data_IF_134498765539
#
_entry.id   IF_134498765539
#
_cell.length_a   1.000
_cell.length_b   1.000
_cell.length_c   1.000
_cell.angle_alpha   90.00
_cell.angle_beta   90.00
_cell.angle_gamma   90.00
#
_symmetry.space_group_name_H-M   'P 1'
#
loop_
_entity.id
_entity.type
_entity.pdbx_description
1 polymer ?
#
# COMPACT_ATOMS: atom_id res chain seq x y z
N UNK A 1 26.01 -1.86 -13.75
CA UNK A 1 24.20 -1.95 -14.13
C UNK A 1 24.01 -0.74 -14.58
N UNK A 2 23.31 -0.50 -15.74
CA UNK A 2 22.77 0.70 -16.45
C UNK A 2 21.27 0.56 -15.32
N UNK A 3 21.61 2.44 -15.09
CA UNK A 3 19.97 2.56 -14.20
C UNK A 3 19.31 2.74 -15.67
N UNK A 4 18.65 1.98 -16.24
CA UNK A 4 17.34 1.71 -17.25
C UNK A 4 16.50 2.91 -15.93
N UNK A 5 16.18 4.29 -16.52
CA UNK A 5 15.27 5.18 -15.74
C UNK A 5 14.02 4.64 -15.91
N UNK A 6 13.49 4.11 -15.27
CA UNK A 6 12.14 3.50 -15.48
C UNK A 6 11.00 4.81 -15.13
N UNK A 7 10.41 5.07 -16.28
CA UNK A 7 9.59 6.06 -16.44
C UNK A 7 8.31 5.99 -15.26
N UNK A 8 7.93 7.37 -14.55
CA UNK A 8 6.76 6.62 -13.37
C UNK A 8 5.74 6.37 -14.35
N UNK A 9 5.62 5.11 -14.10
CA UNK A 9 4.36 3.68 -14.41
C UNK A 9 3.40 3.96 -13.28
N UNK A 10 2.35 4.25 -13.87
CA UNK A 10 1.08 4.38 -12.84
C UNK A 10 0.41 3.16 -12.15
N UNK A 11 0.68 2.72 -11.53
CA UNK A 11 0.61 1.46 -10.72
C UNK A 11 0.03 0.78 -9.46
N UNK A 12 -0.38 -0.07 -8.89
CA UNK A 12 -0.70 -0.37 -7.43
C UNK A 12 0.52 -1.08 -6.55
N UNK A 13 0.73 -1.56 -5.76
CA UNK A 13 1.44 -1.95 -4.76
C UNK A 13 1.35 -3.49 -5.31
N UNK A 14 2.30 -4.42 -5.42
CA UNK A 14 1.99 -5.98 -5.43
C UNK A 14 3.10 -6.62 -4.32
N UNK A 15 2.48 -7.43 -3.73
CA UNK A 15 3.36 -8.12 -2.80
C UNK A 15 3.93 -9.70 -3.39
N UNK A 16 4.88 -9.59 -2.91
CA UNK A 16 5.73 -10.97 -3.47
C UNK A 16 6.11 -11.88 -2.76
N UNK A 17 6.79 -13.04 -2.97
CA UNK A 17 7.43 -13.97 -2.20
C UNK A 17 9.15 -13.71 -2.86
N UNK A 18 10.17 -14.37 -2.43
CA UNK A 18 10.65 -14.56 -2.47
C UNK A 18 11.70 -14.54 -4.45
N UNK A 19 10.66 -15.32 -4.68
CA UNK A 19 11.00 -16.04 -6.06
C UNK A 19 9.71 -15.20 -6.95
N UNK A 20 9.04 -14.26 -6.58
CA UNK A 20 8.11 -13.34 -7.59
C UNK A 20 6.67 -13.80 -7.80
N UNK A 21 6.15 -14.82 -7.33
CA UNK A 21 4.73 -15.10 -7.06
C UNK A 21 3.94 -14.34 -6.04
N UNK A 22 2.74 -14.40 -5.97
CA UNK A 22 1.92 -13.02 -5.74
C UNK A 22 0.82 -14.17 -4.60
N UNK A 23 1.05 -15.34 -4.30
CA UNK A 23 0.39 -16.26 -3.82
C UNK A 23 1.26 -17.09 -3.06
N UNK A 24 0.79 -17.88 -1.91
CA UNK A 24 1.61 -18.94 -1.70
C UNK A 24 0.81 -20.25 -1.18
N UNK A 25 1.21 -21.52 -2.26
CA UNK A 25 0.04 -22.98 -1.36
C UNK A 25 1.28 -23.47 -0.92
N UNK A 26 1.18 -23.60 0.59
CA UNK A 26 2.23 -24.30 1.65
C UNK A 26 1.90 -25.63 0.97
N UNK A 27 2.57 -26.53 0.59
CA UNK A 27 2.71 -28.22 0.33
C UNK A 27 3.90 -28.81 0.75
N UNK A 28 3.83 -30.10 1.08
CA UNK A 28 5.22 -30.94 1.26
C UNK A 28 6.31 -30.94 0.57
N UNK A 29 5.86 -30.33 -0.76
CA UNK A 29 6.67 -30.11 -1.65
C UNK A 29 7.39 -28.58 -2.04
N UNK A 30 6.60 -27.17 -1.13
CA UNK A 30 6.92 -25.76 -1.45
C UNK A 30 6.42 -25.99 -0.08
N UNK A 31 7.39 -25.79 0.63
CA UNK A 31 7.69 -25.80 1.85
C UNK A 31 7.88 -24.20 2.85
N UNK A 32 7.35 -24.10 3.76
CA UNK A 32 7.81 -22.53 4.42
C UNK A 32 9.36 -23.05 5.09
N UNK A 33 9.95 -21.78 5.10
CA UNK A 33 11.18 -21.88 5.71
C UNK A 33 10.96 -22.74 6.98
N UNK A 34 12.80 -22.86 7.38
CA UNK A 34 12.76 -23.93 8.88
C UNK A 34 12.32 -23.78 10.25
N UNK A 35 11.68 -22.33 9.86
CA UNK A 35 11.29 -21.51 11.28
C UNK A 35 9.53 -21.55 10.83
N UNK A 36 9.40 -22.12 9.85
CA UNK A 36 7.89 -22.50 9.40
C UNK A 36 7.49 -20.71 9.17
N UNK A 37 8.14 -19.65 8.18
CA UNK A 37 7.86 -18.86 7.97
C UNK A 37 8.09 -18.23 6.33
N UNK A 38 8.04 -17.40 5.98
CA UNK A 38 8.01 -16.88 4.24
C UNK A 38 8.28 -15.43 4.33
N UNK A 39 9.46 -15.29 3.55
CA UNK A 39 9.67 -13.74 3.04
C UNK A 39 8.86 -13.07 2.25
N UNK A 40 8.39 -11.94 2.46
CA UNK A 40 7.49 -11.22 1.29
C UNK A 40 8.28 -9.82 1.22
N UNK A 41 8.04 -8.96 0.13
CA UNK A 41 8.32 -7.80 -0.12
C UNK A 41 7.49 -7.12 -0.93
N UNK A 42 7.01 -6.15 -0.89
CA UNK A 42 6.07 -4.90 -1.85
C UNK A 42 6.92 -4.47 -3.02
N UNK A 43 6.55 -4.79 -4.21
CA UNK A 43 6.54 -4.25 -5.44
C UNK A 43 5.67 -3.06 -5.92
N UNK A 44 6.65 -1.95 -5.79
CA UNK A 44 5.58 -0.93 -5.57
C UNK A 44 5.78 0.53 -6.62
N UNK A 45 5.35 1.53 -7.57
CA UNK A 45 5.14 2.19 -8.45
C UNK A 45 6.76 3.59 -7.76
N UNK A 46 7.40 3.96 -8.57
CA UNK A 46 8.57 5.34 -8.68
C UNK A 46 7.46 6.00 -9.11
N UNK A 47 7.57 6.52 -7.46
CA UNK A 47 7.16 8.33 -7.56
C UNK A 47 8.16 9.34 -7.24
N UNK A 48 8.26 10.23 -8.09
CA UNK A 48 9.68 11.23 -7.46
C UNK A 48 8.79 12.20 -6.85
N UNK A 49 9.94 13.18 -5.76
CA UNK A 49 9.32 14.64 -5.65
C UNK A 49 9.73 15.56 -6.60
N UNK A 50 8.18 16.35 -6.63
CA UNK A 50 8.61 17.48 -7.59
C UNK A 50 8.94 18.73 -7.62
N UNK A 51 10.56 18.48 -6.69
CA UNK A 51 11.17 19.49 -6.47
C UNK A 51 11.76 20.20 -7.88
N UNK A 52 11.90 20.10 -8.80
CA UNK A 52 12.05 20.41 -10.03
C UNK A 52 11.34 19.13 -11.68
N UNK A 53 11.49 19.62 -12.59
CA UNK A 53 10.92 18.84 -13.71
C UNK A 53 12.66 18.16 -14.86
N UNK A 54 12.04 17.14 -15.17
CA UNK A 54 13.06 17.01 -16.76
C UNK A 54 12.29 16.85 -17.72
N UNK A 55 12.20 17.40 -18.88
CA UNK A 55 11.16 17.20 -20.22
C UNK A 55 11.83 16.37 -21.16
N UNK A 56 11.16 15.25 -21.68
CA UNK A 56 11.48 14.56 -22.89
C UNK A 56 10.33 14.69 -23.90
N UNK A 57 10.71 14.19 -24.78
CA UNK A 57 10.17 14.65 -26.52
C UNK A 57 9.29 13.12 -26.43
N UNK A 58 7.86 12.89 -26.76
CA UNK A 58 7.20 11.85 -26.99
C UNK A 58 6.54 11.50 -27.68
N UNK A 59 5.99 10.99 -28.80
CA UNK A 59 4.83 10.51 -29.65
C UNK A 59 3.77 11.07 -29.48
N UNK A 60 3.09 11.74 -30.47
CA UNK A 60 1.69 12.71 -30.34
C UNK A 60 0.36 11.78 -29.53
N UNK A 61 0.14 11.51 -28.75
CA UNK A 61 -0.95 10.41 -28.27
C UNK A 61 -2.10 10.98 -27.20
N UNK A 62 -2.38 11.81 -27.77
CA UNK A 62 -3.47 13.06 -26.76
C UNK A 62 -4.36 12.23 -26.16
N UNK A 63 -4.60 12.03 -24.99
CA UNK A 63 -5.55 10.90 -24.28
C UNK A 63 -7.39 11.42 -24.69
N UNK A 64 -7.21 12.23 -25.07
CA UNK A 64 -8.96 12.75 -25.79
C UNK A 64 -8.49 13.76 -26.69
N UNK A 65 -9.35 13.91 -27.49
CA UNK A 65 -9.44 14.61 -28.79
C UNK A 65 -9.75 16.37 -28.10
N UNK A 66 -9.03 16.98 -29.03
CA UNK A 66 -8.75 18.23 -28.65
C UNK A 66 -10.41 19.17 -28.45
N UNK A 67 -11.13 18.51 -28.96
CA UNK A 67 -12.50 19.10 -29.25
C UNK A 67 -13.28 18.32 -28.30
N UNK A 68 -12.87 17.92 -27.34
CA UNK A 68 -14.13 17.21 -26.37
C UNK A 68 -13.61 17.46 -24.84
N UNK A 69 -14.93 17.49 -24.55
CA UNK A 69 -14.82 17.95 -22.68
C UNK A 69 -15.83 18.79 -22.59
N UNK A 70 -15.85 19.16 -21.34
CA UNK A 70 -16.51 20.51 -21.18
C UNK A 70 -16.03 21.65 -21.37
N UNK A 71 -16.93 22.76 -22.55
CA UNK A 71 -16.39 23.82 -22.81
C UNK A 71 -16.61 25.06 -21.76
N UNK A 72 -15.51 25.79 -21.50
CA UNK A 72 -15.56 27.25 -21.28
C UNK A 72 -15.84 28.39 -21.80
N UNK A 73 -16.44 28.00 -22.97
CA UNK A 73 -17.37 29.00 -23.76
C UNK A 73 -16.48 30.01 -24.20
N UNK A 74 -15.32 29.91 -24.57
CA UNK A 74 -14.27 31.26 -24.71
C UNK A 74 -14.60 32.26 -26.05
N UNK A 75 -14.75 33.30 -25.23
CA UNK A 75 -14.67 34.11 -26.15
C UNK A 75 -13.86 35.53 -25.55
N UNK A 76 -12.23 35.48 -25.64
CA UNK A 76 -11.56 36.56 -24.96
C UNK A 76 -10.45 36.39 -25.80
N UNK A 77 -9.46 37.57 -25.05
CA UNK A 77 -8.26 37.91 -25.82
C UNK A 77 -7.26 38.23 -24.15
N UNK A 78 -6.44 37.92 -24.42
CA UNK A 78 -5.22 37.99 -23.20
C UNK A 78 -5.77 37.97 -21.85
N UNK A 79 -6.55 37.32 -21.48
CA UNK A 79 -7.43 36.85 -20.21
C UNK A 79 -7.07 35.30 -19.49
N UNK A 80 -7.08 36.13 -17.96
CA UNK A 80 -6.87 34.43 -17.49
C UNK A 80 -8.30 34.60 -16.87
N UNK A 81 -9.28 33.89 -17.40
CA UNK A 81 -11.05 34.27 -17.43
C UNK A 81 -11.51 33.56 -16.25
N UNK A 82 -10.76 32.23 -16.14
CA UNK A 82 -11.86 30.34 -15.49
C UNK A 82 -10.78 30.30 -14.44
N UNK A 83 -11.02 30.03 -13.29
CA UNK A 83 -10.75 29.26 -12.45
C UNK A 83 -11.69 27.83 -12.81
N UNK A 84 -10.25 26.59 -12.41
CA UNK A 84 -10.99 25.05 -12.95
C UNK A 84 -10.46 24.38 -11.10
N UNK A 85 -11.39 23.54 -10.46
CA UNK A 85 -11.08 23.02 -8.99
C UNK A 85 -10.31 21.53 -9.87
N UNK A 86 -9.40 21.41 -8.78
CA UNK A 86 -8.62 19.94 -9.85
C UNK A 86 -9.01 18.76 -9.14
N UNK A 87 -9.90 17.80 -9.99
CA UNK A 87 -10.38 16.45 -9.50
C UNK A 87 -9.35 15.97 -8.38
N UNK A 88 -8.13 16.22 -8.81
CA UNK A 88 -7.48 15.62 -7.28
C UNK A 88 -6.10 16.70 -6.94
N UNK A 89 -5.57 16.51 -5.52
CA UNK A 89 -4.77 16.49 -5.58
C UNK A 89 -3.11 16.87 -6.66
N UNK A 90 -2.73 18.32 -7.02
CA UNK A 90 -1.56 17.88 -8.08
C UNK A 90 -0.39 18.71 -7.00
N UNK A 91 0.57 18.42 -6.97
CA UNK A 91 1.84 18.82 -6.48
C UNK A 91 2.59 18.99 -7.60
N UNK A 92 3.33 20.65 -7.47
CA UNK A 92 3.79 21.21 -8.24
C UNK A 92 4.89 22.08 -7.83
N UNK A 93 6.61 21.86 -8.07
CA UNK A 93 7.71 22.55 -7.61
C UNK A 93 7.43 22.62 -5.88
N UNK A 94 7.08 21.08 -5.08
CA UNK A 94 7.05 21.17 -4.00
C UNK A 94 5.69 21.54 -3.18
N UNK A 95 4.30 22.67 -3.97
CA UNK A 95 3.61 23.17 -3.56
C UNK A 95 2.53 22.07 -4.14
N UNK A 96 1.13 21.93 -3.20
CA UNK A 96 -0.23 21.16 -3.54
C UNK A 96 -1.04 22.27 -3.96
N UNK A 97 -1.71 22.06 -5.06
CA UNK A 97 -2.78 22.86 -5.34
C UNK A 97 -3.83 21.98 -6.06
N UNK A 98 -5.25 22.57 -5.47
CA UNK A 98 -6.31 22.11 -5.66
C UNK A 98 -7.27 22.47 -7.04
N UNK A 99 -6.34 23.92 -7.24
CA UNK A 99 -7.64 24.19 -8.36
C UNK A 99 -6.26 25.22 -9.03
N UNK A 100 -6.43 25.23 -10.69
CA UNK A 100 -5.62 26.27 -11.43
C UNK A 100 -6.67 27.46 -12.23
N UNK A 101 -5.88 28.27 -12.72
CA UNK A 101 -6.37 29.47 -13.70
C UNK A 101 -5.61 29.35 -15.17
N UNK A 102 -6.83 29.32 -16.45
CA UNK A 102 -6.50 28.97 -17.48
C UNK A 102 -6.51 30.18 -17.99
N UNK A 103 -5.11 30.58 -18.83
CA UNK A 103 -4.80 31.76 -19.82
C UNK A 103 -5.36 31.60 -20.80
N UNK A 104 -5.65 32.61 -21.23
CA UNK A 104 -6.08 32.66 -23.14
C UNK A 104 -5.20 31.93 -24.08
N UNK A 105 -3.81 32.17 -23.35
CA UNK A 105 -2.48 32.47 -24.73
C UNK A 105 -2.26 31.39 -24.74
N UNK A 106 -2.96 30.49 -24.51
CA UNK A 106 -2.46 28.56 -24.17
C UNK A 106 -1.85 28.16 -22.56
N UNK A 107 -1.77 28.61 -21.87
CA UNK A 107 -1.17 28.44 -20.47
C UNK A 107 -2.09 27.85 -19.49
N UNK A 108 -1.44 27.75 -18.09
CA UNK A 108 -2.27 27.33 -17.37
C UNK A 108 -1.42 28.09 -16.12
N UNK A 109 -1.64 28.39 -14.85
CA UNK A 109 -1.41 28.86 -13.60
C UNK A 109 -1.95 28.17 -12.59
N UNK A 110 -1.32 28.29 -11.48
CA UNK A 110 -1.63 27.51 -10.18
C UNK A 110 -1.48 28.86 -9.53
N UNK A 111 -0.90 29.66 -9.39
CA UNK A 111 -1.31 31.66 -8.90
C UNK A 111 -2.64 31.80 -9.63
N UNK A 112 -3.44 31.45 -8.47
CA UNK A 112 -4.94 31.72 -8.37
C UNK A 112 -5.45 33.29 -7.90
N UNK A 113 -4.37 34.27 -7.65
CA UNK A 113 -4.36 35.81 -7.67
C UNK A 113 -4.34 36.12 -9.19
N UNK A 114 -3.95 35.23 -10.61
CA UNK A 114 -4.51 36.07 -11.91
C UNK A 114 -5.55 35.98 -12.65
N UNK A 115 -6.72 35.07 -11.73
CA UNK A 115 -8.07 35.15 -12.19
C UNK A 115 -8.36 36.51 -12.14
N UNK A 116 -9.33 37.10 -13.74
CA UNK A 116 -9.67 38.50 -14.10
C UNK A 116 -8.71 39.25 -14.26
N UNK A 117 -7.23 38.93 -14.56
CA UNK A 117 -6.23 40.02 -15.01
C UNK A 117 -5.84 39.45 -16.42
N UNK A 118 -4.84 40.51 -16.71
CA UNK A 118 -4.63 40.30 -18.65
C UNK A 118 -3.43 38.99 -18.74
N UNK A 119 -3.42 38.33 -19.29
CA UNK A 119 -2.74 36.79 -19.79
C UNK A 119 -2.02 37.49 -20.68
N UNK A 120 -1.08 37.68 -20.48
CA UNK A 120 0.17 39.35 -21.49
C UNK A 120 0.38 38.20 -22.80
N UNK A 121 0.54 38.36 -23.75
CA UNK A 121 0.93 37.41 -25.24
C UNK A 121 2.96 38.01 -25.13
N UNK A 122 3.47 38.60 -24.42
CA UNK A 122 4.41 38.89 -24.89
C UNK A 122 5.58 38.18 -24.25
N UNK A 123 6.26 37.39 -25.19
CA UNK A 123 6.85 36.52 -24.55
C UNK A 123 8.31 37.22 -24.76
N UNK A 124 8.89 37.43 -23.65
CA UNK A 124 10.79 38.43 -24.15
C UNK A 124 12.06 37.59 -23.56
N UNK A 125 11.60 36.93 -22.66
CA UNK A 125 12.16 35.84 -21.71
C UNK A 125 12.58 34.84 -21.69
N UNK A 126 13.62 33.96 -21.77
CA UNK A 126 14.27 32.46 -21.93
C UNK A 126 13.05 31.97 -20.32
N UNK A 127 13.14 30.52 -20.61
CA UNK A 127 12.71 30.05 -19.29
C UNK A 127 13.81 29.34 -18.59
N UNK A 128 13.89 29.09 -17.03
CA UNK A 128 13.14 30.02 -16.01
C UNK A 128 13.47 31.48 -16.08
N UNK A 129 12.69 32.55 -16.01
CA UNK A 129 12.95 33.83 -15.53
C UNK A 129 11.96 34.50 -15.07
N UNK A 130 11.91 35.38 -13.87
CA UNK A 130 11.08 35.76 -12.99
C UNK A 130 9.69 36.91 -13.44
N UNK A 131 10.45 37.32 -15.10
CA UNK A 131 9.44 38.43 -15.70
C UNK A 131 8.38 37.21 -16.41
N UNK A 132 8.48 36.15 -16.46
CA UNK A 132 7.39 35.39 -17.18
C UNK A 132 6.41 35.22 -15.97
N UNK A 133 4.88 34.62 -16.82
CA UNK A 133 3.78 34.15 -15.79
C UNK A 133 4.60 32.95 -15.11
N UNK A 134 4.73 33.09 -13.36
CA UNK A 134 5.32 32.10 -12.60
C UNK A 134 4.22 31.26 -12.08
N UNK A 135 4.53 29.97 -11.61
CA UNK A 135 4.02 28.96 -11.09
C UNK A 135 3.05 28.53 -12.13
N UNK A 136 3.11 28.52 -13.23
CA UNK A 136 2.88 28.23 -14.73
C UNK A 136 3.31 26.94 -15.10
N UNK A 137 2.54 26.15 -16.11
CA UNK A 137 2.32 25.71 -17.41
C UNK A 137 1.63 26.01 -18.41
N UNK A 138 3.21 26.21 -19.48
CA UNK A 138 2.76 26.47 -20.97
C UNK A 138 2.85 25.47 -21.85
N UNK A 139 1.53 25.46 -21.84
CA UNK A 139 1.60 24.33 -23.09
C UNK A 139 1.87 24.48 -24.43
N UNK A 140 1.10 25.36 -25.54
CA UNK A 140 1.40 26.39 -26.11
C UNK A 140 1.32 27.99 -25.86
N UNK A 141 2.55 28.24 -25.31
CA UNK A 141 2.19 30.03 -24.83
C UNK A 141 2.59 30.83 -26.16
N UNK A 142 1.28 31.25 -26.52
CA UNK A 142 1.37 32.59 -27.51
C UNK A 142 -0.11 33.02 -27.90
N UNK A 143 0.81 34.29 -28.50
CA UNK A 143 -0.77 35.25 -28.66
C UNK A 143 -1.92 34.38 -29.55
N UNK A 144 -3.02 34.21 -28.77
CA UNK A 144 -4.18 33.55 -29.52
C UNK A 144 -5.71 34.42 -29.03
N UNK A 145 -6.40 34.40 -29.54
CA UNK A 145 -7.87 34.35 -29.80
C UNK A 145 -8.95 33.83 -29.68
N UNK A 146 -9.49 33.57 -28.94
CA UNK A 146 -11.21 32.60 -28.69
C UNK A 146 -11.87 33.43 -28.86
N UNK A 147 -13.71 33.18 -29.88
CA UNK A 147 -14.56 33.59 -30.11
C UNK A 147 -15.35 33.09 -30.43
N UNK A 148 -16.77 33.48 -29.63
CA UNK A 148 -18.16 32.31 -30.26
C UNK A 148 -18.26 32.46 -31.90
N UNK A 149 -17.90 33.40 -32.22
CA UNK A 149 -18.34 33.63 -33.66
C UNK A 149 -17.56 32.37 -35.01
N UNK A 150 -16.69 31.60 -34.18
CA UNK A 150 -15.67 30.95 -34.62
C UNK A 150 -15.33 29.55 -33.88
N UNK A 151 -14.84 28.29 -34.81
CA UNK A 151 -14.79 26.93 -34.08
C UNK A 151 -13.83 26.91 -32.93
N UNK A 152 -13.10 27.86 -32.53
CA UNK A 152 -11.97 28.08 -31.21
C UNK A 152 -12.94 27.54 -29.95
N UNK A 153 -12.53 27.09 -29.30
CA UNK A 153 -12.83 26.61 -27.57
C UNK A 153 -11.59 26.34 -26.93
N UNK A 154 -11.85 26.41 -25.18
CA UNK A 154 -10.71 25.47 -24.57
C UNK A 154 -11.83 24.59 -23.91
N UNK A 155 -11.44 23.26 -23.66
CA UNK A 155 -11.90 22.34 -23.27
C UNK A 155 -11.43 21.76 -22.05
N UNK A 156 -12.05 21.25 -21.02
CA UNK A 156 -11.70 20.69 -19.79
C UNK A 156 -12.30 19.64 -19.68
N UNK A 157 -11.18 18.29 -19.23
CA UNK A 157 -11.96 16.80 -18.77
C UNK A 157 -11.30 16.30 -17.43
N UNK A 158 -12.19 15.14 -17.17
CA UNK A 158 -11.24 14.31 -16.14
C UNK A 158 -11.61 12.87 -17.06
N UNK A 159 -10.27 12.52 -16.63
CA UNK A 159 -10.71 10.98 -16.88
C UNK A 159 -9.80 9.97 -16.26
N UNK A 160 -9.93 8.29 -16.29
CA UNK A 160 -9.78 7.51 -15.74
C UNK A 160 -10.06 7.17 -14.31
N UNK A 161 -10.13 6.56 -13.32
CA UNK A 161 -10.17 6.50 -12.07
C UNK A 161 -9.50 6.49 -10.44
N UNK A 162 -9.62 7.60 -9.91
CA UNK A 162 -8.58 7.27 -8.90
C UNK A 162 -7.86 5.63 -8.68
N UNK A 163 -6.84 5.91 -8.14
CA UNK A 163 -5.86 6.90 -8.07
C UNK A 163 -4.90 7.25 -9.29
N UNK A 164 -5.43 7.24 -10.67
CA UNK A 164 -5.08 7.41 -11.76
C UNK A 164 -5.41 8.44 -12.62
N UNK A 165 -6.74 9.58 -12.01
CA UNK A 165 -7.17 10.34 -12.88
C UNK A 165 -6.01 11.06 -13.76
N UNK A 166 -6.83 11.83 -14.69
CA UNK A 166 -5.76 12.59 -15.91
C UNK A 166 -6.90 13.64 -15.88
N UNK A 167 -6.07 14.88 -15.35
CA UNK A 167 -7.04 16.26 -15.61
C UNK A 167 -6.67 16.56 -17.09
N UNK A 168 -7.45 16.98 -17.70
CA UNK A 168 -6.87 17.15 -19.47
C UNK A 168 -7.60 19.14 -20.03
N UNK A 169 -6.61 19.98 -20.39
CA UNK A 169 -7.14 20.83 -21.24
C UNK A 169 -6.98 21.56 -21.92
N UNK A 170 -7.99 21.66 -23.26
CA UNK A 170 -7.51 21.30 -24.70
C UNK A 170 -7.80 22.13 -24.75
N UNK A 171 -6.88 23.38 -25.74
CA UNK A 171 -6.73 24.19 -26.46
C UNK A 171 -6.70 24.18 -27.88
N UNK A 172 -7.95 24.46 -28.60
CA UNK A 172 -8.34 23.89 -29.69
C UNK A 172 -9.09 25.03 -30.66
N UNK A 173 -8.55 24.95 -31.34
CA UNK A 173 -8.51 25.74 -32.85
C UNK A 173 -8.53 27.58 -32.45
N UNK A 174 -7.63 27.81 -31.44
CA UNK A 174 -7.29 29.08 -31.17
C UNK A 174 -6.46 30.16 -31.83
N UNK A 175 -7.12 30.97 -32.80
CA UNK A 175 -6.69 31.98 -33.75
C UNK A 175 -5.35 32.65 -33.14
N UNK A 176 -4.44 32.68 -33.56
CA UNK A 176 -2.99 33.54 -33.69
C UNK A 176 -3.37 34.82 -33.89
N UNK A 177 -3.53 35.76 -32.79
CA UNK A 177 -3.83 37.09 -32.72
C UNK A 177 -3.12 37.87 -34.42
N UNK A 178 -4.25 38.55 -34.70
CA UNK A 178 -3.92 39.45 -36.02
C UNK A 178 -3.99 38.46 -37.48
N UNK A 179 -3.58 37.31 -36.81
CA UNK A 179 -4.03 35.98 -37.97
C UNK A 179 -5.26 35.67 -38.67
N UNK A 180 -5.30 34.54 -39.79
CA UNK A 180 -6.46 33.33 -40.05
C UNK A 180 -5.90 32.24 -39.29
N UNK A 181 -4.74 31.43 -39.32
CA UNK A 181 -3.77 30.25 -38.50
C UNK A 181 -4.35 30.18 -37.38
N UNK A 182 -4.26 29.12 -37.26
CA UNK A 182 -4.64 28.72 -35.57
C UNK A 182 -3.97 27.46 -35.43
N UNK A 183 -4.14 27.30 -33.95
CA UNK A 183 -3.11 26.61 -32.99
C UNK A 183 -4.08 25.63 -31.91
N UNK A 184 -3.83 24.33 -32.12
CA UNK A 184 -4.43 23.67 -30.94
C UNK A 184 -3.73 22.63 -30.33
N UNK A 185 -3.46 22.54 -28.94
CA UNK A 185 -2.70 22.19 -27.74
C UNK A 185 -3.48 21.78 -26.60
N UNK A 186 -3.00 20.69 -26.13
CA UNK A 186 -3.60 20.03 -24.91
C UNK A 186 -2.33 20.05 -23.80
N UNK A 187 -2.94 20.26 -22.44
CA UNK A 187 -2.20 20.06 -21.28
C UNK A 187 -2.73 19.45 -20.47
N UNK A 188 -1.99 17.76 -19.85
CA UNK A 188 -2.49 16.58 -19.24
C UNK A 188 -1.74 16.55 -18.01
N UNK A 189 -3.12 16.98 -16.85
CA UNK A 189 -2.05 16.61 -15.57
C UNK A 189 -2.00 15.20 -15.08
N UNK A 190 -1.49 14.26 -14.51
CA UNK A 190 -1.68 13.25 -13.75
C UNK A 190 -1.83 13.09 -12.60
N UNK A 191 -2.71 11.98 -11.69
CA UNK A 191 -2.70 12.11 -10.58
C UNK A 191 -1.95 10.80 -10.18
N UNK A 192 -1.48 11.15 -8.40
CA UNK A 192 -0.22 10.69 -8.35
C UNK A 192 1.32 10.87 -8.70
N UNK A 193 1.62 11.03 -10.08
CA UNK A 193 2.78 10.67 -10.28
C UNK A 193 3.04 12.24 -10.85
N UNK A 194 2.42 13.40 -10.70
CA UNK A 194 2.70 14.43 -10.86
C UNK A 194 3.34 14.90 -12.35
N UNK A 195 3.10 14.26 -13.43
CA UNK A 195 3.57 14.61 -14.68
C UNK A 195 2.69 15.43 -15.19
N UNK A 196 3.28 16.07 -15.64
CA UNK A 196 3.15 16.86 -16.88
C UNK A 196 3.16 16.32 -18.30
N UNK A 197 2.33 16.26 -19.13
CA UNK A 197 2.36 16.21 -20.62
C UNK A 197 1.77 17.40 -21.68
N UNK A 198 2.28 17.90 -22.27
CA UNK A 198 1.85 18.59 -23.37
C UNK A 198 2.17 18.20 -24.69
N UNK A 199 0.94 18.38 -26.01
CA UNK A 199 1.09 17.66 -27.18
C UNK A 199 -0.16 19.20 -28.20
N UNK A 200 1.31 19.03 -28.92
CA UNK A 200 0.58 20.51 -29.98
C UNK A 200 0.11 19.91 -31.40
N UNK A 201 -1.00 19.19 -31.66
CA UNK A 201 -2.04 19.08 -32.78
C UNK A 201 -1.42 19.80 -33.69
N UNK A 202 -1.16 21.22 -33.82
CA UNK A 202 -0.60 21.94 -34.89
C UNK A 202 -0.56 23.52 -34.32
N UNK A 203 0.81 24.08 -34.76
CA UNK A 203 0.85 25.61 -34.71
C UNK A 203 1.74 26.18 -35.33
N UNK A 204 1.08 26.42 -36.63
CA UNK A 204 2.13 27.30 -37.57
C UNK A 204 2.92 28.61 -37.63
N UNK A 205 3.56 28.38 -38.15
CA UNK A 205 4.07 29.92 -38.37
C UNK A 205 3.45 31.01 -38.54
N UNK A 206 3.51 32.11 -37.17
CA UNK A 206 2.51 33.14 -37.26
C UNK A 206 2.98 34.09 -38.59
N UNK A 207 1.94 34.70 -39.19
CA UNK A 207 1.43 35.36 -40.12
C UNK A 207 2.38 36.84 -40.23
N UNK A 208 2.93 37.15 -41.05
CA UNK A 208 3.05 38.61 -41.11
C UNK A 208 2.40 39.68 -40.40
N UNK A 209 1.46 40.08 -40.33
CA UNK A 209 0.39 40.92 -39.34
C UNK A 209 0.42 40.23 -37.84
N UNK A 210 0.69 39.29 -37.36
CA UNK A 210 0.77 38.92 -35.79
C UNK A 210 1.42 40.29 -35.28
N UNK A 211 1.55 40.64 -34.14
CA UNK A 211 1.52 41.26 -33.35
C UNK A 211 2.64 40.97 -32.24
N UNK A 212 2.63 39.87 -31.68
CA UNK A 212 3.78 38.68 -31.05
C UNK A 212 3.75 37.25 -31.36
N UNK A 213 5.17 37.29 -32.03
CA UNK A 213 5.40 36.37 -32.80
C UNK A 213 5.76 35.23 -32.09
N UNK A 214 7.22 35.29 -31.03
CA UNK A 214 7.08 34.65 -29.67
C UNK A 214 6.46 33.12 -29.55
N UNK A 215 6.98 32.11 -28.95
CA UNK A 215 6.10 30.78 -28.52
C UNK A 215 6.97 30.22 -27.82
N UNK A 216 6.04 29.77 -26.09
CA UNK A 216 7.15 28.45 -25.60
C UNK A 216 6.03 27.71 -24.57
N UNK A 217 7.11 26.78 -24.66
CA UNK A 217 6.38 25.42 -23.96
C UNK A 217 7.34 25.33 -22.69
N UNK A 218 6.61 24.96 -22.01
CA UNK A 218 7.56 24.69 -20.37
C UNK A 218 6.85 24.64 -19.09
N UNK A 219 7.66 24.55 -18.36
CA UNK A 219 6.81 24.58 -16.74
C UNK A 219 7.98 25.46 -15.97
N UNK A 220 7.02 26.81 -15.18
CA UNK A 220 8.34 27.31 -14.25
C UNK A 220 7.19 27.51 -12.54
N UNK A 221 8.42 27.66 -12.06
CA UNK A 221 8.12 27.46 -10.30
C UNK A 221 7.49 28.76 -9.91
N UNK A 222 7.00 28.81 -9.00
CA UNK A 222 6.66 29.95 -8.32
C UNK A 222 7.30 31.23 -7.74
N UNK A 223 8.74 31.41 -7.63
CA UNK A 223 9.39 32.44 -7.70
C UNK A 223 10.24 32.84 -9.04
N UNK A 224 10.11 31.90 -10.23
CA UNK A 224 10.89 32.37 -11.88
C UNK A 224 12.01 31.37 -11.88
N UNK A 225 12.86 30.71 -10.90
CA UNK A 225 14.15 31.06 -10.60
C UNK A 225 14.49 29.05 -11.66
N UNK A 226 13.41 28.19 -11.25
CA UNK A 226 13.46 27.02 -11.94
C UNK A 226 12.27 26.78 -12.79
N UNK A 227 12.53 25.94 -13.68
CA UNK A 227 11.98 26.18 -15.06
C UNK A 227 12.27 24.85 -15.79
N UNK A 228 11.87 24.44 -16.53
CA UNK A 228 12.20 24.03 -18.24
C UNK A 228 11.38 23.69 -18.82
N UNK A 229 12.00 24.13 -20.43
CA UNK A 229 11.75 23.82 -21.48
C UNK A 229 12.27 23.05 -22.47
N UNK A 230 11.47 22.15 -23.07
CA UNK A 230 11.74 20.99 -24.50
C UNK A 230 13.30 21.98 -25.44
N UNK A 231 13.95 21.09 -25.89
CA UNK A 231 14.47 21.81 -26.74
C UNK A 231 13.74 22.37 -28.01
N UNK A 232 14.38 23.95 -27.96
CA UNK A 232 13.91 24.59 -29.41
C UNK A 232 12.54 25.31 -29.30
N UNK A 233 11.90 25.09 -27.91
CA UNK A 233 10.50 25.47 -27.67
C UNK A 233 10.59 26.66 -26.14
N UNK A 234 11.72 27.08 -25.96
CA UNK A 234 12.00 27.61 -24.89
C UNK A 234 10.83 29.45 -25.11
N UNK A 235 11.09 29.62 -26.28
CA UNK A 235 11.00 31.17 -26.93
C UNK A 235 11.39 31.20 -28.48
N UNK A 236 10.77 32.20 -28.91
CA UNK A 236 11.04 32.50 -30.31
C UNK A 236 9.83 32.49 -31.22
N UNK A 237 10.50 32.18 -32.71
CA UNK A 237 9.24 31.85 -33.70
C UNK A 237 9.35 30.30 -34.11
N UNK A 238 8.84 29.55 -34.19
CA UNK A 238 8.75 28.05 -34.19
C UNK A 238 7.28 27.65 -34.70
N UNK A 239 7.02 26.43 -35.81
CA UNK A 239 5.53 25.74 -36.02
C UNK A 239 6.32 24.74 -35.22
N UNK A 240 5.21 23.86 -34.87
CA UNK A 240 4.88 22.76 -34.36
C UNK A 240 3.99 21.51 -35.13
N UNK A 241 3.98 20.30 -35.62
CA UNK A 241 2.62 19.75 -36.02
C UNK A 241 2.87 18.35 -35.13
N UNK A 242 1.93 17.34 -34.49
CA UNK A 242 1.91 16.42 -34.34
C UNK A 242 2.74 16.09 -32.40
N UNK A 243 3.61 16.80 -32.38
CA UNK A 243 4.57 16.69 -31.34
C UNK A 243 3.82 16.37 -29.33
N UNK A 244 4.42 15.98 -29.04
CA UNK A 244 4.17 15.26 -27.76
C UNK A 244 5.60 15.67 -26.85
N UNK A 245 5.52 16.40 -25.74
CA UNK A 245 6.36 16.51 -24.63
C UNK A 245 6.02 16.17 -23.13
N UNK A 246 6.77 15.35 -22.33
CA UNK A 246 6.46 14.99 -21.39
C UNK A 246 7.33 15.47 -19.90
N UNK A 247 6.85 15.91 -19.11
CA UNK A 247 7.90 16.76 -17.99
C UNK A 247 7.50 15.54 -16.96
N UNK A 248 8.48 15.47 -16.20
CA UNK A 248 8.80 14.20 -15.53
C UNK A 248 9.63 14.94 -13.98
N UNK A 249 8.43 14.53 -12.72
CA UNK A 249 9.27 15.23 -11.70
C UNK A 249 10.98 14.39 -11.72
N UNK A 250 11.96 15.20 -11.35
CA UNK A 250 13.19 15.11 -11.05
C UNK A 250 13.70 15.28 -9.64
N UNK A 251 12.49 15.24 -8.16
CA UNK A 251 13.35 14.69 -7.67
C UNK A 251 13.54 13.54 -6.95
N UNK A 252 13.76 13.20 -5.51
CA UNK A 252 13.74 12.00 -4.79
C UNK A 252 12.92 11.24 -5.06
N UNK A 253 13.00 9.91 -5.31
CA UNK A 253 12.37 8.92 -4.74
C UNK A 253 11.64 8.77 -3.33
N UNK A 254 9.87 8.88 -3.60
CA UNK A 254 9.05 9.15 -2.52
C UNK A 254 9.63 7.21 -1.83
N UNK A 255 10.03 7.17 -0.46
CA UNK A 255 9.89 5.74 -0.10
C UNK A 255 8.51 5.38 1.15
N UNK A 256 7.97 4.48 0.36
CA UNK A 256 6.71 4.27 1.37
C UNK A 256 6.71 3.72 2.60
N UNK A 257 6.08 4.01 3.92
CA UNK A 257 5.97 3.70 5.03
C UNK A 257 4.58 2.14 4.50
N UNK A 258 5.07 1.18 4.94
CA UNK A 258 4.75 -0.15 4.75
C UNK A 258 4.51 -0.63 6.01
N UNK A 259 3.24 -1.31 6.19
CA UNK A 259 2.12 -2.05 7.30
C UNK A 259 1.77 -3.47 6.80
N UNK A 260 2.48 -4.28 7.58
CA UNK A 260 1.31 -5.78 6.91
C UNK A 260 0.48 -5.84 8.19
N UNK A 261 -0.97 -6.52 7.03
CA UNK A 261 -1.54 -7.19 8.61
C UNK A 261 -2.38 -8.27 8.20
N UNK A 262 -3.07 -9.07 8.99
CA UNK A 262 -3.91 -10.09 8.81
C UNK A 262 -4.89 -9.82 8.42
N UNK A 263 -5.84 -11.04 7.88
CA UNK A 263 -7.22 -10.58 8.05
C UNK A 263 -8.25 -10.14 9.33
N UNK A 264 -7.28 -10.30 10.76
CA UNK A 264 -8.19 -9.82 11.62
C UNK A 264 -7.67 -8.13 11.72
N UNK A 265 -6.68 -7.64 11.01
CA UNK A 265 -6.64 -6.36 11.17
C UNK A 265 -5.28 -6.29 11.99
N UNK A 266 -5.01 -7.09 12.28
CA UNK A 266 -3.76 -7.04 13.56
C UNK A 266 -2.60 -6.82 12.86
N UNK A 267 -1.43 -5.74 12.95
CA UNK A 267 -0.15 -6.00 12.72
C UNK A 267 0.26 -6.82 12.52
N UNK A 268 1.28 -7.38 11.85
CA UNK A 268 2.26 -8.88 11.76
C UNK A 268 3.55 -8.08 11.07
N UNK A 269 3.88 -6.73 10.44
CA UNK A 269 5.54 -6.65 10.14
C UNK A 269 5.38 -5.48 10.12
N UNK A 270 6.53 -4.65 9.37
CA UNK A 270 6.30 -2.97 8.86
C UNK A 270 7.37 -3.34 8.22
N UNK A 271 7.81 -2.62 6.65
CA UNK A 271 8.71 -2.16 6.37
C UNK A 271 8.68 -2.56 4.96
N UNK A 272 9.02 -2.55 3.81
CA UNK A 272 8.99 -3.49 2.36
C UNK A 272 9.45 -4.40 2.51
N UNK A 273 9.78 -5.02 2.94
CA UNK A 273 10.36 -6.15 3.36
C UNK A 273 9.54 -7.19 4.39
N UNK A 274 9.03 -8.07 4.75
CA UNK A 274 8.34 -9.11 5.89
C UNK A 274 8.72 -10.25 5.91
N UNK A 275 9.28 -10.83 6.93
CA UNK A 275 9.14 -12.09 7.30
C UNK A 275 7.68 -12.75 8.27
N UNK A 276 7.03 -14.00 7.29
CA UNK A 276 5.75 -13.76 8.04
C UNK A 276 5.38 -15.62 8.54
N UNK A 277 4.96 -15.67 9.34
CA UNK A 277 5.40 -17.09 9.95
C UNK A 277 3.92 -17.88 10.65
N UNK A 278 3.27 -18.18 9.14
CA UNK A 278 1.77 -18.66 9.20
C UNK A 278 1.55 -19.87 9.72
N UNK A 279 0.55 -19.83 10.56
CA UNK A 279 0.11 -21.02 11.14
C UNK A 279 -0.91 -22.11 10.63
N UNK A 280 -1.98 -21.31 9.77
CA UNK A 280 -2.99 -21.77 9.08
C UNK A 280 -3.11 -20.71 7.82
N UNK A 281 -4.47 -21.20 6.67
CA UNK A 281 -5.02 -20.33 5.74
C UNK A 281 -5.37 -18.89 6.33
N UNK A 282 -4.49 -17.56 5.37
CA UNK A 282 -4.79 -16.50 5.79
C UNK A 282 -4.13 -15.43 4.65
N UNK A 283 -5.07 -14.02 4.99
CA UNK A 283 -4.37 -13.34 3.47
C UNK A 283 -3.90 -12.05 4.62
N UNK A 284 -2.74 -12.10 3.87
CA UNK A 284 -1.94 -10.99 4.28
C UNK A 284 -1.91 -9.66 3.34
N UNK A 285 -2.31 -8.45 3.99
CA UNK A 285 -2.72 -7.20 3.17
C UNK A 285 -1.61 -5.95 4.15
N UNK A 286 -0.73 -6.20 2.81
CA UNK A 286 0.32 -4.90 2.46
C UNK A 286 -0.63 -3.42 2.50
N UNK A 287 -0.32 -2.44 3.35
CA UNK A 287 -0.45 -1.23 3.08
C UNK A 287 0.66 -0.46 3.07
N UNK A 288 0.62 0.13 1.65
CA UNK A 288 1.75 1.25 1.24
C UNK A 288 1.53 2.93 1.51
N UNK A 289 2.12 3.36 2.28
CA UNK A 289 1.66 5.13 2.69
C UNK A 289 2.83 5.99 2.01
N UNK A 290 2.42 6.37 0.99
CA UNK A 290 3.46 7.41 0.24
C UNK A 290 2.94 8.95 0.93
N UNK A 291 4.11 9.54 1.32
CA UNK A 291 4.17 10.92 2.05
C UNK A 291 4.35 11.76 0.54
N UNK A 292 3.04 11.83 -0.15
CA UNK A 292 3.33 12.76 -0.87
C UNK A 292 3.37 13.92 -0.51
N UNK A 293 3.87 15.34 -1.18
CA UNK A 293 3.79 16.63 -1.24
C UNK A 293 2.87 16.93 0.15
N UNK A 294 3.38 18.14 0.75
CA UNK A 294 2.61 18.62 1.89
C UNK A 294 2.06 17.86 2.44
N UNK A 295 0.82 17.56 3.00
CA UNK A 295 0.52 16.85 4.46
C UNK A 295 -0.45 15.33 3.77
N UNK A 296 -0.29 16.04 2.26
CA UNK A 296 -1.31 14.72 1.25
C UNK A 296 -0.24 13.28 1.44
N UNK A 297 -1.41 11.81 1.28
CA UNK A 297 -0.59 10.89 1.28
C UNK A 297 -1.63 9.82 0.60
N UNK A 298 -0.52 9.54 -0.46
CA UNK A 298 -1.40 8.17 -1.47
C UNK A 298 -1.06 6.75 -0.60
N UNK A 299 -2.52 6.45 -0.01
CA UNK A 299 -2.35 4.76 0.26
C UNK A 299 -2.72 3.92 -0.76
N UNK A 300 -2.05 3.23 -1.03
CA UNK A 300 -2.00 1.68 -1.69
C UNK A 300 -1.76 0.22 -0.85
N UNK A 301 -2.44 -0.44 -1.24
CA UNK A 301 -3.05 -2.00 -0.94
C UNK A 301 -2.89 -3.18 -1.63
N UNK A 302 -2.29 -4.14 -1.18
CA UNK A 302 -2.27 -5.48 -1.84
C UNK A 302 -2.66 -6.41 -1.08
N UNK A 303 -3.31 -7.40 -1.14
CA UNK A 303 -3.56 -8.60 -0.48
C UNK A 303 -2.58 -9.63 -0.99
N UNK A 304 -2.09 -10.95 0.03
CA UNK A 304 -1.03 -11.80 -0.12
C UNK A 304 -2.02 -13.12 0.15
N UNK A 305 -2.77 -13.78 -1.13
CA UNK A 305 -2.87 -15.01 0.23
C UNK A 305 -2.37 -16.35 0.24
N UNK A 306 -2.30 -16.74 1.23
CA UNK A 306 -1.73 -17.85 2.17
C UNK A 306 -2.37 -19.23 2.35
N UNK A 307 -2.04 -20.26 1.67
CA UNK A 307 -3.20 -21.61 1.62
C UNK A 307 -1.94 -23.01 2.11
N UNK A 308 -2.91 -23.30 2.58
CA UNK A 308 -2.27 -24.65 3.33
C UNK A 308 -2.94 -25.72 2.45
N UNK A 309 -2.36 -26.59 1.81
CA UNK A 309 -2.48 -28.51 1.37
C UNK A 309 -2.84 -28.87 2.81
N UNK A 310 -4.42 -29.57 2.16
CA UNK A 310 -5.30 -30.68 2.94
C UNK A 310 -3.92 -31.53 3.80
N UNK A 311 -3.37 -31.82 3.21
CA UNK A 311 -2.07 -32.78 3.02
C UNK A 311 -0.59 -32.44 4.12
N UNK A 312 -0.73 -31.08 3.88
CA UNK A 312 0.56 -30.63 4.78
C UNK A 312 -0.06 -30.64 6.25
N UNK A 313 0.76 -31.28 6.99
CA UNK A 313 0.43 -30.74 8.98
C UNK A 313 0.39 -29.66 9.48
N UNK A 314 -1.01 -29.63 10.03
CA UNK A 314 -0.83 -28.45 10.93
C UNK A 314 -0.90 -28.58 12.26
N UNK A 315 0.08 -27.81 13.17
CA UNK A 315 0.25 -28.35 14.18
C UNK A 315 -0.40 -26.99 15.32
N UNK A 316 -1.20 -27.51 16.55
CA UNK A 316 -1.55 -26.57 17.64
C UNK A 316 -1.06 -27.40 19.13
N UNK A 317 -0.38 -26.16 19.77
CA UNK A 317 -0.17 -26.49 21.17
C UNK A 317 -1.49 -26.77 22.13
N UNK A 318 -1.46 -27.70 22.82
CA UNK A 318 -2.23 -28.22 23.91
C UNK A 318 -2.15 -28.58 25.15
N UNK A 319 -2.63 -27.91 26.27
CA UNK A 319 -2.23 -28.34 27.37
C UNK A 319 -3.32 -28.64 28.24
N UNK A 320 -3.05 -30.42 29.00
CA UNK A 320 -3.76 -30.74 29.92
C UNK A 320 -3.52 -30.82 31.17
N UNK A 321 -4.28 -30.54 32.05
CA UNK A 321 -4.15 -31.07 33.47
C UNK A 321 -4.46 -31.71 34.19
N UNK A 322 -4.00 -32.33 35.47
CA UNK A 322 -4.55 -33.43 35.96
C UNK A 322 -4.31 -33.07 37.39
N UNK A 323 -5.13 -34.03 38.85
CA UNK A 323 -4.88 -33.69 39.82
C UNK A 323 -4.63 -35.13 40.36
N UNK A 324 -3.73 -35.17 41.59
CA UNK A 324 -3.78 -36.41 42.35
C UNK A 324 -2.12 -36.21 42.57
N UNK A 325 -2.11 -37.32 44.02
CA UNK A 325 -0.77 -37.59 44.18
C UNK A 325 -0.02 -39.20 43.53
N UNK A 326 -0.66 -39.51 42.89
CA UNK A 326 -0.12 -41.11 42.15
C UNK A 326 -0.23 -40.71 40.62
N UNK A 327 0.80 -41.89 40.12
CA UNK A 327 0.81 -41.52 38.82
C UNK A 327 -0.46 -41.44 37.88
N UNK A 328 -0.33 -40.88 36.84
CA UNK A 328 -1.45 -41.24 35.91
C UNK A 328 -1.03 -41.82 34.89
N UNK A 329 -2.21 -43.37 34.29
CA UNK A 329 -1.72 -43.89 33.03
C UNK A 329 -2.56 -43.25 32.27
N UNK A 330 -1.61 -42.67 31.06
CA UNK A 330 -2.44 -42.27 29.59
C UNK A 330 -1.78 -42.91 28.32
N UNK A 331 -2.94 -42.89 27.30
CA UNK A 331 -2.84 -43.00 26.03
C UNK A 331 -2.81 -42.30 25.20
N UNK A 332 -1.30 -41.67 25.03
CA UNK A 332 -0.75 -40.53 23.80
C UNK A 332 -1.10 -40.83 22.68
N UNK A 333 -1.81 -41.69 21.83
CA UNK A 333 -3.04 -41.52 20.49
C UNK A 333 -4.38 -40.90 20.97
N UNK A 334 -4.45 -40.45 22.36
CA UNK A 334 -6.11 -40.11 22.78
C UNK A 334 -5.86 -38.40 21.94
N UNK A 335 -4.67 -38.04 22.60
CA UNK A 335 -3.59 -36.33 22.25
C UNK A 335 -4.04 -36.27 20.99
N UNK A 336 -4.03 -36.99 19.94
CA UNK A 336 -3.61 -36.99 18.64
C UNK A 336 -4.78 -35.00 18.17
N UNK A 337 -6.34 -35.63 18.18
CA UNK A 337 -7.16 -34.45 17.60
C UNK A 337 -6.99 -33.32 18.45
N UNK A 338 -6.01 -33.34 19.58
CA UNK A 338 -6.17 -32.09 20.40
C UNK A 338 -4.82 -31.03 19.50
N UNK A 339 -3.99 -31.53 19.48
CA UNK A 339 -2.46 -31.13 18.43
C UNK A 339 -2.64 -31.60 16.82
N UNK A 340 -3.70 -30.94 16.96
CA UNK A 340 -4.14 -30.45 14.79
C UNK A 340 -5.17 -29.98 14.82
N UNK A 341 -5.72 -29.20 14.39
CA UNK A 341 -6.55 -28.84 13.70
C UNK A 341 -7.82 -29.26 12.35
N UNK A 342 -7.03 -30.43 11.65
CA UNK A 342 -7.17 -31.41 10.80
C UNK A 342 -7.50 -32.52 11.01
N UNK A 343 -8.26 -33.39 10.20
CA UNK A 343 -8.36 -34.63 10.60
C UNK A 343 -6.88 -35.31 11.34
N UNK A 344 -7.52 -36.31 12.38
CA UNK A 344 -5.77 -36.83 12.81
C UNK A 344 -5.60 -38.62 11.89
N UNK A 345 -6.97 -38.56 11.42
CA UNK A 345 -6.79 -39.61 10.43
C UNK A 345 -5.90 -40.13 9.05
N UNK A 346 -5.77 -38.32 8.94
CA UNK A 346 -5.13 -38.02 7.62
C UNK A 346 -3.19 -38.38 7.72
N UNK A 347 -2.92 -38.08 9.10
CA UNK A 347 -1.19 -38.19 9.68
C UNK A 347 -1.07 -39.16 10.50
N UNK A 348 0.43 -39.28 10.63
CA UNK A 348 1.25 -40.16 11.56
C UNK A 348 1.56 -39.42 12.38
N UNK A 349 1.32 -39.66 14.02
CA UNK A 349 1.82 -39.05 14.84
C UNK A 349 2.79 -39.90 15.55
N UNK A 350 3.81 -39.18 16.09
CA UNK A 350 4.72 -39.75 17.40
C UNK A 350 5.27 -38.80 18.51
N UNK A 351 5.40 -38.73 19.89
CA UNK A 351 5.61 -38.54 21.19
C UNK A 351 7.14 -38.43 20.97
N UNK A 352 7.46 -37.42 21.52
CA UNK A 352 8.88 -37.12 21.74
C UNK A 352 9.11 -36.49 23.21
N UNK A 353 10.36 -36.98 24.03
CA UNK A 353 11.03 -35.96 24.96
C UNK A 353 11.27 -34.68 24.67
N UNK A 354 11.99 -34.39 23.49
CA UNK A 354 12.75 -33.72 22.83
C UNK A 354 12.33 -32.88 21.77
N UNK A 355 12.36 -31.81 21.73
CA UNK A 355 12.21 -30.79 20.14
C UNK A 355 13.05 -31.98 19.34
N UNK A 356 14.56 -32.35 19.65
CA UNK A 356 15.28 -32.52 18.68
C UNK A 356 15.36 -33.79 17.79
N UNK A 357 14.48 -34.62 18.92
CA UNK A 357 13.70 -36.01 18.73
C UNK A 357 12.60 -36.41 17.42
N UNK A 358 11.41 -35.28 18.15
CA UNK A 358 10.58 -35.20 17.13
C UNK A 358 11.05 -34.57 15.76
N UNK A 359 11.95 -33.82 15.85
CA UNK A 359 12.46 -33.35 14.51
C UNK A 359 13.33 -33.99 13.69
N UNK A 360 13.77 -34.72 14.33
CA UNK A 360 14.77 -35.93 13.98
C UNK A 360 14.09 -37.52 13.34
N UNK A 361 12.55 -37.72 13.72
CA UNK A 361 11.73 -38.90 13.93
C UNK A 361 12.58 -39.76 14.46
N UNK A 362 13.43 -39.82 15.65
CA UNK A 362 13.99 -40.90 16.49
C UNK A 362 13.32 -41.18 17.96
N UNK A 363 13.71 -42.20 18.72
CA UNK A 363 12.92 -42.61 19.96
C UNK A 363 11.77 -41.73 20.29
N UNK A 364 10.65 -42.60 19.55
CA UNK A 364 9.55 -42.22 20.05
C UNK A 364 9.08 -42.73 20.78
N UNK A 365 8.19 -41.92 21.96
CA UNK A 365 7.40 -42.64 23.16
C UNK A 365 6.47 -43.78 22.98
N UNK A 366 6.18 -44.80 23.65
CA UNK A 366 5.37 -46.11 23.61
C UNK A 366 3.96 -45.61 24.15
N UNK A 367 2.82 -45.95 23.37
CA UNK A 367 1.13 -45.47 23.51
C UNK A 367 1.06 -45.04 24.89
N UNK A 368 1.18 -46.49 25.76
CA UNK A 368 1.23 -46.45 26.88
C UNK A 368 2.04 -45.28 27.70
N UNK A 369 1.85 -44.33 28.39
CA UNK A 369 2.40 -43.17 29.25
C UNK A 369 2.32 -42.96 30.59
N UNK A 370 2.90 -43.10 31.34
CA UNK A 370 2.92 -43.33 32.73
C UNK A 370 2.82 -42.11 33.09
N UNK A 371 2.72 -40.33 33.23
CA UNK A 371 2.49 -39.17 34.12
C UNK A 371 3.20 -39.20 35.26
N UNK A 372 4.42 -39.34 35.68
CA UNK A 372 4.72 -39.10 37.46
C UNK A 372 4.87 -37.83 37.72
N UNK A 373 5.14 -36.54 36.80
CA UNK A 373 5.42 -35.08 37.12
C UNK A 373 4.66 -34.46 35.55
N UNK A 374 4.79 -32.99 35.69
CA UNK A 374 4.45 -32.70 35.07
C UNK A 374 5.63 -32.07 33.90
N UNK A 375 4.97 -32.68 32.81
CA UNK A 375 6.09 -33.22 31.78
C UNK A 375 5.70 -31.96 30.53
N UNK A 376 6.22 -31.68 29.78
CA UNK A 376 6.17 -31.22 28.22
C UNK A 376 6.90 -31.99 27.46
N UNK A 377 5.81 -33.07 26.07
CA UNK A 377 6.40 -33.30 25.13
C UNK A 377 5.68 -33.02 23.80
N UNK A 378 6.72 -33.44 22.67
CA UNK A 378 6.91 -32.51 21.43
C UNK A 378 6.04 -33.93 20.31
N UNK A 379 5.34 -33.40 19.95
CA UNK A 379 4.26 -34.45 19.14
C UNK A 379 4.68 -34.05 17.60
N UNK A 380 5.15 -34.91 16.89
CA UNK A 380 5.66 -34.91 15.36
C UNK A 380 4.21 -35.70 14.86
N UNK A 381 3.73 -34.33 13.65
CA UNK A 381 2.52 -34.62 13.22
C UNK A 381 3.27 -34.63 11.68
N UNK A 382 3.02 -36.07 10.99
CA UNK A 382 3.65 -36.06 9.79
C UNK A 382 2.62 -36.87 8.80
N UNK A 383 3.00 -36.27 7.29
CA UNK A 383 2.16 -36.91 6.40
C UNK A 383 2.54 -38.52 5.86
N UNK A 384 1.19 -39.13 5.72
CA UNK A 384 1.96 -40.63 5.82
C UNK A 384 2.55 -41.16 4.42
N UNK A 385 2.82 -40.37 3.23
CA UNK A 385 3.32 -40.51 1.68
C UNK A 385 4.56 -39.78 1.76
N UNK A 386 5.18 -38.55 2.59
CA UNK A 386 5.75 -37.82 2.36
C UNK A 386 7.05 -37.52 3.71
N UNK A 387 8.19 -38.16 3.62
CA UNK A 387 8.67 -38.72 4.97
C UNK A 387 9.67 -37.49 5.69
N UNK A 388 9.20 -36.31 4.71
CA UNK A 388 9.84 -35.02 5.28
C UNK A 388 9.18 -34.06 5.45
N UNK A 389 7.72 -34.37 5.29
CA UNK A 389 6.64 -33.33 5.51
C UNK A 389 5.93 -33.62 6.85
N UNK A 390 6.57 -32.55 8.05
CA UNK A 390 5.88 -32.89 9.40
C UNK A 390 5.65 -31.37 10.09
N UNK A 391 5.34 -31.29 11.33
CA UNK A 391 5.10 -30.34 12.04
C UNK A 391 4.94 -30.70 13.57
N UNK A 392 5.87 -30.08 14.37
CA UNK A 392 5.77 -30.24 16.06
C UNK A 392 4.93 -29.27 16.41
N UNK A 393 4.33 -29.86 17.54
CA UNK A 393 3.41 -29.51 18.45
C UNK A 393 3.61 -29.71 19.89
N UNK A 394 3.23 -28.89 20.75
CA UNK A 394 3.83 -28.84 22.01
C UNK A 394 2.87 -29.88 22.87
N UNK A 395 2.71 -30.19 23.26
CA UNK A 395 2.01 -30.72 24.03
C UNK A 395 1.89 -30.93 26.03
N UNK A 396 1.91 -29.69 26.75
CA UNK A 396 1.58 -29.68 27.87
C UNK A 396 0.86 -30.77 29.07
N UNK A 397 1.51 -31.99 29.81
CA UNK A 397 0.74 -32.02 30.63
C UNK A 397 1.64 -31.70 32.16
N UNK A 398 0.28 -31.09 32.97
CA UNK A 398 0.50 -30.81 34.35
C UNK A 398 -0.37 -31.87 35.34
N UNK A 399 0.54 -32.39 36.04
CA UNK A 399 0.26 -33.18 37.37
C UNK A 399 0.64 -32.11 38.15
N UNK A 400 -0.52 -31.91 38.63
CA UNK A 400 -1.05 -30.88 40.21
C UNK A 400 -0.79 -32.03 41.63
N UNK A 401 -0.51 -32.38 42.50
CA UNK A 401 -0.66 -32.66 43.32
C UNK A 401 -1.23 -31.91 44.30
N UNK A 402 -2.75 -32.27 44.46
CA UNK A 402 -3.13 -31.80 45.75
C UNK A 402 -3.56 -32.27 46.90
N UNK A 403 -2.60 -32.09 47.50
CA UNK A 403 -2.38 -33.39 48.90
C UNK A 403 -3.80 -32.81 49.76
N UNK A 404 -4.85 -33.30 49.74
CA UNK A 404 -5.45 -33.24 51.16
C UNK A 404 -4.88 -33.97 52.22
N UNK A 405 -5.04 -33.58 53.38
CA UNK A 405 -4.23 -33.74 54.56
C UNK A 405 -5.22 -34.82 55.62
N UNK A 406 -7.05 -34.66 55.32
CA UNK A 406 -7.83 -35.39 55.66
C UNK A 406 -8.63 -35.09 54.67
N UNK A 407 -9.70 -36.10 54.19
CA UNK A 407 -10.52 -35.98 53.75
C UNK A 407 -12.14 -36.34 54.55
N UNK A 408 -12.07 -36.57 55.84
CA UNK A 408 -13.06 -36.40 56.92
C UNK A 408 -12.43 -35.56 57.74
N UNK A 409 -13.55 -34.79 58.60
CA UNK A 409 -13.17 -33.85 59.66
C UNK A 409 -13.99 -33.98 60.48
N UNK A 410 -13.68 -33.91 61.89
CA UNK A 410 -14.55 -34.10 62.74
C UNK A 410 -15.06 -32.87 63.55
N UNK A 411 -16.41 -32.57 63.32
CA UNK A 411 -16.49 -31.27 63.53
C UNK A 411 -17.72 -31.43 65.12
N UNK A 412 -16.75 -30.77 66.29
CA UNK A 412 -17.96 -30.88 67.49
C UNK A 412 -18.90 -30.54 67.50
N UNK A 413 -20.04 -31.32 67.53
CA UNK A 413 -21.63 -30.47 67.99
C UNK A 413 -21.84 -30.45 69.13
N UNK A 414 -21.62 -29.13 69.66
CA UNK A 414 -21.60 -28.44 71.22
C UNK A 414 -22.81 -27.81 71.54
N UNK A 415 -23.79 -28.41 70.65
CA UNK A 415 -25.37 -28.32 71.00
C UNK A 415 -25.84 -29.63 71.52
N UNK A 416 -25.33 -30.98 70.53
CA UNK A 416 -26.18 -32.10 70.60
C UNK A 416 -26.94 -32.44 69.78
N UNK A 417 -27.10 -31.63 68.66
CA UNK A 417 -27.89 -31.39 68.14
C UNK A 417 -28.11 -31.93 66.87
N UNK A 418 -27.25 -32.33 66.36
CA UNK A 418 -26.43 -32.98 64.84
C UNK A 418 -26.61 -31.42 63.82
N UNK A 419 -26.36 -30.58 64.24
CA UNK A 419 -26.35 -29.20 63.27
C UNK A 419 -25.50 -28.02 63.96
N UNK A 420 -24.57 -27.76 63.13
CA UNK A 420 -23.91 -26.64 63.59
C UNK A 420 -23.63 -25.82 62.17
N UNK A 421 -24.87 -24.78 62.18
CA UNK A 421 -25.24 -23.35 61.66
C UNK A 421 -24.06 -22.53 61.38
N UNK A 422 -24.00 -21.93 60.46
CA UNK A 422 -22.86 -20.87 60.26
C UNK A 422 -21.54 -21.32 59.93
N UNK A 423 -21.40 -22.57 60.35
CA UNK A 423 -20.08 -22.99 60.40
C UNK A 423 -18.44 -22.23 59.56
N UNK A 424 -17.85 -21.80 59.91
CA UNK A 424 -16.59 -21.22 58.98
C UNK A 424 -15.76 -22.21 58.69
N UNK A 425 -16.34 -22.75 57.40
CA UNK A 425 -15.00 -23.65 57.13
C UNK A 425 -14.13 -23.85 56.56
N UNK A 426 -12.96 -22.28 56.81
CA UNK A 426 -11.80 -22.10 56.88
C UNK A 426 -11.03 -22.34 58.00
N UNK A 427 -11.88 -22.55 59.19
CA UNK A 427 -11.29 -23.73 60.65
C UNK A 427 -10.69 -24.73 59.94
N UNK A 428 -11.38 -25.71 58.48
CA UNK A 428 -10.61 -26.60 58.31
C UNK A 428 -9.71 -26.70 57.22
N UNK A 429 -9.34 -25.42 56.46
CA UNK A 429 -8.52 -25.89 55.80
C UNK A 429 -6.55 -25.85 56.23
N UNK A 430 -6.42 -25.92 57.88
CA UNK A 430 -5.02 -26.24 58.18
C UNK A 430 -5.17 -27.77 58.57
N UNK A 431 -6.75 -28.54 58.41
CA UNK A 431 -6.69 -29.66 58.72
C UNK A 431 -6.73 -30.95 57.34
N UNK A 432 -7.32 -30.13 56.49
CA UNK A 432 -7.03 -30.54 54.99
C UNK A 432 -6.48 -30.32 54.38
N UNK A 433 -5.65 -29.50 54.36
CA UNK A 433 -4.79 -28.50 53.43
C UNK A 433 -3.14 -28.31 53.93
N UNK A 434 -2.54 -28.71 53.50
CA UNK A 434 -0.48 -28.48 54.17
C UNK A 434 -0.54 -26.90 54.17
N UNK A 435 0.32 -26.58 55.00
CA UNK A 435 0.58 -25.18 55.29
C UNK A 435 1.11 -24.37 54.16
N UNK A 436 0.94 -23.25 53.77
CA UNK A 436 0.95 -22.80 52.64
C UNK A 436 0.03 -22.47 51.41
N UNK A 437 -1.03 -24.04 51.33
CA UNK A 437 -1.72 -23.78 50.53
C UNK A 437 -2.62 -22.83 49.81
N UNK A 438 -2.66 -21.78 48.89
CA UNK A 438 -3.48 -20.71 48.53
C UNK A 438 -4.06 -21.02 47.56
N UNK A 439 -5.63 -20.48 47.63
CA UNK A 439 -6.32 -20.22 46.28
C UNK A 439 -7.56 -21.13 47.34
N UNK A 440 -7.79 -21.27 48.12
CA UNK A 440 -8.70 -22.13 48.54
C UNK A 440 -10.08 -21.25 48.86
N UNK A 441 -11.42 -22.01 48.35
CA UNK A 441 -12.89 -21.30 48.45
C UNK A 441 -13.95 -22.22 48.73
N UNK A 442 -14.58 -22.08 49.56
CA UNK A 442 -15.71 -22.95 50.05
C UNK A 442 -17.09 -22.59 49.64
#
# INVERSE_FOLDING_TARGET
MSVFGLAQTPGNIIIKDAVGNESFNVTCTNGLNANGCIDLHVEYPVIKQTTNYEVVSQAFTPPVALNQGTPLNANYDDAFPTKLDLPFQFCFYNQNFNALVVGSNGMVTFDLSQLGNINYPNIQWQNPNVSLPKNSIFGVYNDMVFSANDPSEIYYSTIGTAPYRKFVISFYEGRIAGCTERASSQIVLHETTNVIEVFVDKKPTPCPTRKFENALIGVINADGTLGVSPPNRNTGVWQALQEGYRFNPLGNAIQPDVTWTNSGGQTVATGIQATICPTQNEVYTATAVFNTCGTSTLTLTDDFPLTFDPTYPAAKNFTQDYCGNTPVNLTLSSFQGNVTTQNPANFVFSFHTSLQNAQNNVSPLPNNYTLTASTVLYVRIQNPNVPGCYRVAVLTLNLQTKSLLKNTVEICDTNNDGVEANYNLSFLDPELFAPGTIGISY
#
